data_IF_174634334461
#
_entry.id   IF_174634334461
#
_cell.length_a   1.000
_cell.length_b   1.000
_cell.length_c   1.000
_cell.angle_alpha   90.00
_cell.angle_beta   90.00
_cell.angle_gamma   90.00
#
_symmetry.space_group_name_H-M   'P 1'
#
loop_
_entity.id
_entity.type
_entity.pdbx_description
1 polymer ?
#
# COMPACT_ATOMS: atom_id res chain seq x y z
N UNK A 1 14.81 2.68 -3.18
CA UNK A 1 14.82 3.98 -3.01
C UNK A 1 13.28 4.26 -2.64
N UNK A 2 13.00 4.56 -1.43
CA UNK A 2 11.97 5.10 -0.77
C UNK A 2 11.10 6.28 -1.77
N UNK A 3 10.03 6.41 -2.30
CA UNK A 3 9.08 6.97 -3.13
C UNK A 3 7.55 7.06 -2.39
N UNK A 4 7.03 7.65 -1.51
CA UNK A 4 6.29 8.31 -1.32
C UNK A 4 4.86 9.04 -1.97
N UNK A 5 5.38 8.97 -3.55
CA UNK A 5 4.61 9.87 -4.46
C UNK A 5 4.29 8.96 -5.63
N UNK A 6 2.88 9.31 -6.62
CA UNK A 6 2.39 8.09 -7.63
C UNK A 6 1.82 9.49 -8.37
N UNK A 7 1.58 8.98 -9.95
CA UNK A 7 0.86 9.12 -10.52
C UNK A 7 -0.43 8.32 -10.94
N UNK A 8 -1.87 8.47 -10.99
CA UNK A 8 -2.73 7.38 -11.74
C UNK A 8 -2.96 7.37 -13.19
N UNK A 9 -3.09 6.30 -13.57
CA UNK A 9 -3.52 6.38 -15.42
C UNK A 9 -2.50 6.58 -16.28
N UNK A 10 -1.62 6.71 -15.77
CA UNK A 10 0.26 6.82 -16.81
C UNK A 10 0.11 5.29 -17.44
N UNK A 11 0.63 5.29 -18.60
CA UNK A 11 1.27 4.29 -18.94
C UNK A 11 2.57 4.41 -18.98
N UNK A 12 3.77 3.18 -18.56
CA UNK A 12 4.51 3.49 -18.37
C UNK A 12 5.56 4.15 -18.88
N UNK A 13 5.45 4.73 -20.15
CA UNK A 13 6.36 5.33 -21.02
C UNK A 13 6.22 6.92 -20.56
N UNK A 14 5.45 7.65 -19.76
CA UNK A 14 4.78 8.92 -19.63
C UNK A 14 4.45 8.71 -18.16
N UNK A 15 5.34 7.62 -17.18
CA UNK A 15 5.11 7.76 -15.94
C UNK A 15 6.81 8.14 -15.55
N UNK A 16 7.20 9.35 -14.59
CA UNK A 16 8.27 9.47 -14.50
C UNK A 16 9.09 8.14 -13.08
N UNK A 17 7.59 8.16 -12.50
CA UNK A 17 8.17 6.84 -11.16
C UNK A 17 8.67 5.15 -11.96
N UNK A 18 8.01 5.22 -13.30
CA UNK A 18 8.19 3.60 -13.80
C UNK A 18 9.44 4.10 -14.28
N UNK A 19 9.75 4.85 -15.32
CA UNK A 19 10.96 4.98 -15.85
C UNK A 19 12.17 5.32 -14.86
N UNK A 20 12.58 6.26 -13.97
CA UNK A 20 13.60 6.10 -13.18
C UNK A 20 13.72 4.98 -12.12
N UNK A 21 12.57 4.35 -11.47
CA UNK A 21 12.42 3.16 -10.99
C UNK A 21 12.77 2.10 -11.88
N UNK A 22 12.78 1.62 -13.08
CA UNK A 22 13.26 1.19 -13.96
C UNK A 22 15.03 1.20 -14.21
N UNK A 23 15.46 2.48 -14.23
CA UNK A 23 16.97 3.16 -14.04
C UNK A 23 17.22 2.71 -13.12
N UNK A 24 16.95 2.49 -11.92
CA UNK A 24 17.39 2.19 -10.36
C UNK A 24 17.50 1.20 -10.90
N UNK A 25 16.64 -0.06 -10.69
CA UNK A 25 16.78 -1.37 -10.42
C UNK A 25 17.61 -2.04 -11.77
N UNK A 26 17.70 -1.58 -12.82
CA UNK A 26 19.23 -1.73 -13.88
C UNK A 26 20.48 -1.68 -12.76
N UNK A 27 20.48 -0.81 -11.85
CA UNK A 27 21.83 -0.42 -10.90
C UNK A 27 21.74 -0.94 -10.01
N UNK A 28 21.07 -1.88 -9.95
CA UNK A 28 20.54 -3.21 -8.59
C UNK A 28 20.03 -2.10 -7.47
N UNK A 29 19.33 -1.16 -7.54
CA UNK A 29 18.52 -0.51 -6.39
C UNK A 29 16.81 -0.76 -6.62
N UNK A 30 16.46 -1.23 -5.97
CA UNK A 30 15.06 -1.46 -5.78
C UNK A 30 14.61 -0.19 -5.04
N UNK A 31 13.52 0.07 -5.98
CA UNK A 31 11.79 1.64 -5.53
C UNK A 31 11.28 1.08 -5.11
N UNK A 32 10.57 1.37 -4.06
CA UNK A 32 9.75 0.88 -3.23
C UNK A 32 8.84 2.32 -2.85
N UNK A 33 7.53 1.85 -3.51
CA UNK A 33 6.34 3.01 -3.75
C UNK A 33 5.42 2.91 -3.04
N UNK A 34 4.62 3.84 -2.22
CA UNK A 34 3.46 3.75 -1.74
C UNK A 34 2.27 3.46 -3.18
N UNK A 35 1.10 2.63 -2.69
CA UNK A 35 0.08 2.44 -3.83
C UNK A 35 -0.80 3.45 -4.34
N UNK A 36 -0.87 4.56 -3.40
CA UNK A 36 -1.63 5.79 -3.28
C UNK A 36 -2.78 5.89 -2.34
N UNK A 37 -3.94 7.05 -1.86
CA UNK A 37 -4.50 6.91 -1.13
C UNK A 37 -5.88 7.06 -1.04
N UNK A 38 -6.57 6.56 -2.21
CA UNK A 38 -8.17 6.55 -3.10
C UNK A 38 -8.82 5.83 -2.70
N UNK A 39 -9.15 5.47 -1.53
CA UNK A 39 -10.17 4.83 -0.49
C UNK A 39 -9.85 3.23 -0.78
N UNK A 40 -11.26 2.79 -0.66
CA UNK A 40 -10.82 1.05 -1.37
C UNK A 40 -11.51 0.82 -2.42
N UNK A 41 -11.50 1.94 -3.28
CA UNK A 41 -11.47 1.50 -4.58
C UNK A 41 -10.76 0.85 -5.69
N UNK A 42 -11.68 -0.31 -6.57
CA UNK A 42 -10.69 -1.01 -6.95
C UNK A 42 -10.11 -0.58 -8.28
N UNK A 43 -9.01 -0.55 -8.65
CA UNK A 43 -8.31 -0.34 -9.87
C UNK A 43 -8.16 1.20 -9.86
N UNK A 44 -7.19 1.40 -8.71
CA UNK A 44 -6.95 2.98 -8.52
C UNK A 44 -5.59 3.52 -8.32
N UNK A 45 -4.94 1.98 -8.06
CA UNK A 45 -3.51 2.23 -7.34
C UNK A 45 -2.34 2.67 -8.67
N UNK A 46 -1.37 3.88 -8.00
CA UNK A 46 -1.20 4.66 -8.92
C UNK A 46 0.42 4.05 -9.32
N UNK A 47 1.48 3.26 -8.77
CA UNK A 47 2.39 2.59 -8.62
C UNK A 47 2.25 1.10 -9.53
N UNK A 48 1.81 0.67 -10.64
CA UNK A 48 1.62 -0.59 -10.76
C UNK A 48 3.04 -1.35 -11.77
N UNK A 49 4.32 -0.48 -11.98
CA UNK A 49 5.02 -1.44 -12.82
C UNK A 49 5.52 -2.84 -12.10
N UNK A 50 5.91 -3.50 -12.77
CA UNK A 50 6.68 -4.76 -11.85
C UNK A 50 8.12 -4.82 -10.94
N UNK A 51 8.45 -4.00 -11.80
CA UNK A 51 9.98 -3.29 -11.31
C UNK A 51 9.88 -2.56 -9.97
N UNK A 52 8.57 -2.10 -9.43
CA UNK A 52 8.52 -1.55 -8.10
C UNK A 52 8.53 -2.05 -7.24
N UNK A 53 8.52 -2.06 -6.10
CA UNK A 53 7.68 -2.82 -5.11
C UNK A 53 6.46 -1.75 -4.45
N UNK A 54 5.21 -2.20 -5.05
CA UNK A 54 4.07 -1.56 -4.34
C UNK A 54 3.71 -1.62 -2.75
N UNK A 55 3.69 -0.51 -1.75
CA UNK A 55 3.26 -0.74 -0.27
C UNK A 55 1.79 -0.25 -0.47
N UNK A 56 0.57 -0.96 -0.02
CA UNK A 56 -0.49 -0.59 0.60
C UNK A 56 -0.24 -0.11 2.18
N UNK A 57 -1.27 0.02 3.27
CA UNK A 57 -1.08 0.55 4.25
C UNK A 57 -2.25 -0.51 5.04
N UNK A 58 -1.54 -0.32 6.20
CA UNK A 58 -2.19 -1.28 7.17
C UNK A 58 -2.11 -0.65 8.76
N UNK A 59 -3.67 -0.71 9.38
CA UNK A 59 -3.17 -0.61 10.85
C UNK A 59 -2.48 -1.17 11.72
N UNK A 60 -2.29 -0.61 13.04
CA UNK A 60 -1.54 -1.13 14.09
C UNK A 60 -2.69 -1.02 15.01
N UNK A 61 -1.79 -1.96 15.81
CA UNK A 61 -2.80 -2.53 17.17
C UNK A 61 -2.90 -0.97 18.05
N UNK A 62 -1.76 -0.39 17.74
CA UNK A 62 -2.11 1.26 18.88
C UNK A 62 -3.60 2.01 17.56
N UNK A 63 -4.23 2.59 18.58
CA UNK A 63 -5.72 3.71 17.84
C UNK A 63 -5.73 4.83 18.94
N UNK A 64 -5.83 5.81 18.42
CA UNK A 64 -6.23 6.82 18.71
C UNK A 64 -7.35 7.65 18.62
N UNK A 65 -8.35 7.66 19.91
CA UNK A 65 -9.61 7.64 20.41
C UNK A 65 -9.73 8.72 20.69
N UNK A 66 -10.56 9.82 20.74
CA UNK A 66 -11.13 11.02 21.66
C UNK A 66 -12.72 10.77 22.42
N UNK A 67 -12.79 10.98 23.65
CA UNK A 67 -14.04 10.09 24.12
C UNK A 67 -14.62 11.84 23.98
N UNK A 68 -16.37 11.82 23.73
CA UNK A 68 -17.22 12.54 23.79
C UNK A 68 -18.20 12.43 25.43
N UNK A 69 -18.04 13.73 25.95
CA UNK A 69 -18.82 13.72 26.93
C UNK A 69 -19.85 14.83 26.44
N UNK A 70 -20.77 15.52 27.52
CA UNK A 70 -21.92 16.48 27.17
C UNK A 70 -21.53 17.64 27.64
N UNK A 71 -21.46 18.90 26.51
CA UNK A 71 -20.89 20.27 26.79
C UNK A 71 -21.10 21.62 25.84
N UNK A 72 -20.98 22.66 25.12
CA UNK A 72 -21.05 23.16 24.01
C UNK A 72 -20.23 23.00 22.87
N UNK A 73 -21.03 22.42 21.49
CA UNK A 73 -20.35 22.15 20.29
C UNK A 73 -21.18 21.79 19.27
N UNK A 74 -20.07 21.97 17.88
CA UNK A 74 -20.83 22.42 16.87
C UNK A 74 -20.82 21.09 16.16
N UNK A 75 -22.11 20.12 15.61
CA UNK A 75 -22.24 19.26 15.08
C UNK A 75 -21.93 19.64 13.65
N UNK A 76 -21.15 19.08 12.54
CA UNK A 76 -21.16 19.24 11.29
C UNK A 76 -21.66 18.31 10.92
N UNK A 77 -22.43 18.32 9.26
CA UNK A 77 -23.05 17.01 8.99
C UNK A 77 -22.13 16.68 7.38
N UNK A 78 -20.96 17.15 7.19
CA UNK A 78 -19.96 16.88 6.10
C UNK A 78 -18.67 17.15 7.25
N UNK A 79 -17.45 16.50 6.68
CA UNK A 79 -16.50 17.18 6.29
C UNK A 79 -15.54 18.46 6.17
N UNK A 80 -15.52 18.97 7.74
CA UNK A 80 -15.48 20.30 7.78
C UNK A 80 -13.65 19.98 8.77
N UNK A 81 -13.01 21.24 8.01
CA UNK A 81 -11.76 21.70 9.00
C UNK A 81 -11.88 22.09 10.61
N UNK A 82 -13.16 22.67 10.77
CA UNK A 82 -13.68 23.16 11.72
C UNK A 82 -13.09 25.05 11.98
N UNK A 83 -12.77 25.40 10.42
CA UNK A 83 -12.16 26.67 10.55
C UNK A 83 -13.94 27.64 10.81
N UNK A 84 -14.53 27.05 10.00
CA UNK A 84 -15.91 27.93 10.35
C UNK A 84 -16.73 28.39 12.46
N UNK A 85 -16.60 27.11 12.42
CA UNK A 85 -16.65 27.13 13.97
C UNK A 85 -15.68 27.62 14.97
N UNK A 86 -14.66 28.02 14.80
CA UNK A 86 -13.34 28.50 14.98
C UNK A 86 -13.71 29.94 14.92
N UNK A 87 -13.93 30.48 14.01
CA UNK A 87 -14.60 32.02 13.89
C UNK A 87 -15.84 32.79 14.01
N UNK A 88 -16.41 31.30 14.22
CA UNK A 88 -17.67 31.41 15.20
C UNK A 88 -17.84 31.96 16.54
N UNK A 89 -16.55 31.81 17.56
CA UNK A 89 -16.36 31.45 17.97
C UNK A 89 -17.22 29.91 19.03
N UNK A 90 -17.16 29.02 18.50
CA UNK A 90 -17.83 27.78 18.90
C UNK A 90 -16.29 26.89 19.94
N UNK A 91 -16.83 26.30 20.74
CA UNK A 91 -15.35 25.60 21.59
C UNK A 91 -15.39 23.87 21.01
N UNK A 92 -16.05 23.35 19.96
CA UNK A 92 -15.14 22.30 18.91
C UNK A 92 -16.29 21.81 18.11
N UNK A 93 -16.49 20.94 17.56
CA UNK A 93 -16.78 20.59 16.64
C UNK A 93 -16.81 18.81 16.60
N UNK A 94 -18.01 18.47 15.65
CA UNK A 94 -18.03 16.90 15.85
C UNK A 94 -18.27 17.15 14.25
N UNK A 95 -17.12 15.83 13.74
CA UNK A 95 -18.13 15.26 11.70
C UNK A 95 -18.28 13.97 11.73
N UNK A 96 -18.81 13.50 10.83
CA UNK A 96 -19.02 12.45 10.12
C UNK A 96 -17.77 11.56 10.32
N UNK A 97 -17.78 10.43 10.53
CA UNK A 97 -16.54 9.07 10.47
C UNK A 97 -17.28 9.19 8.58
N UNK A 98 -15.99 9.38 7.75
CA UNK A 98 -15.97 8.86 6.44
C UNK A 98 -15.46 7.54 6.25
N UNK A 99 -15.75 6.98 5.62
CA UNK A 99 -15.30 5.10 5.41
C UNK A 99 -14.00 5.40 4.59
N UNK A 100 -13.75 6.39 4.29
CA UNK A 100 -12.31 6.76 3.68
C UNK A 100 -11.57 7.24 4.06
N UNK A 101 -11.64 7.88 5.10
CA UNK A 101 -10.83 8.64 5.85
C UNK A 101 -9.36 8.60 6.55
N UNK A 102 -8.43 9.28 6.66
CA UNK A 102 -7.33 9.01 7.16
C UNK A 102 -7.28 8.80 8.75
N UNK A 103 -7.33 8.09 9.39
CA UNK A 103 -7.59 8.01 10.50
C UNK A 103 -6.62 8.92 11.45
N UNK A 104 -7.16 9.20 12.36
CA UNK A 104 -6.40 10.38 13.52
C UNK A 104 -5.55 11.83 12.70
N UNK A 105 -6.65 12.19 11.81
CA UNK A 105 -6.44 13.73 11.31
C UNK A 105 -6.71 14.93 12.52
N UNK A 106 -5.05 16.04 12.69
CA UNK A 106 -4.86 16.14 13.36
C UNK A 106 -5.93 17.50 13.20
N UNK A 107 -6.35 18.53 14.03
CA UNK A 107 -6.86 19.25 14.05
C UNK A 107 -6.56 20.42 14.70
N UNK A 108 -6.75 21.46 14.09
CA UNK A 108 -6.46 22.82 14.96
C UNK A 108 -6.96 23.75 15.97
N UNK A 109 -8.63 22.32 16.01
CA UNK A 109 -9.37 22.91 16.86
C UNK A 109 -10.24 21.56 17.81
N UNK A 110 -10.44 21.18 19.01
CA UNK A 110 -11.17 20.11 19.68
C UNK A 110 -12.23 19.37 18.57
N UNK A 111 -12.22 18.50 18.09
CA UNK A 111 -13.00 17.68 17.04
C UNK A 111 -12.64 15.87 17.48
N UNK A 112 -13.92 15.61 17.20
CA UNK A 112 -13.70 14.13 17.13
C UNK A 112 -15.08 13.34 15.94
N UNK A 113 -14.93 12.41 15.72
CA UNK A 113 -15.60 11.60 14.63
C UNK A 113 -16.80 10.46 15.06
N UNK A 114 -18.02 11.05 15.66
CA UNK A 114 -19.46 10.03 15.86
C UNK A 114 -20.59 11.09 15.83
N UNK A 115 -21.33 10.89 14.30
CA UNK A 115 -22.36 11.51 13.80
C UNK A 115 -23.49 10.64 14.29
N UNK A 116 -23.63 9.59 14.06
CA UNK A 116 -24.62 9.05 14.03
C UNK A 116 -25.31 8.84 15.87
N UNK A 117 -24.28 8.34 16.90
CA UNK A 117 -24.57 8.60 18.52
C UNK A 117 -24.82 9.98 18.42
N UNK A 118 -24.43 10.92 18.22
CA UNK A 118 -24.74 12.32 18.84
C UNK A 118 -25.99 12.65 18.04
N UNK A 119 -26.60 12.37 16.82
CA UNK A 119 -27.53 12.73 16.17
C UNK A 119 -28.97 12.31 16.70
N UNK A 120 -28.90 10.82 17.41
CA UNK A 120 -29.91 10.58 18.17
C UNK A 120 -30.12 11.08 19.75
N UNK A 121 -28.80 11.78 20.27
CA UNK A 121 -29.24 12.42 21.36
C UNK A 121 -29.18 13.88 21.49
N UNK A 122 -28.77 14.47 20.36
CA UNK A 122 -29.31 15.90 19.73
C UNK A 122 -30.88 15.58 19.90
N UNK A 123 -31.61 14.81 19.24
CA UNK A 123 -32.73 14.61 18.56
C UNK A 123 -33.83 14.39 19.73
N UNK A 124 -33.07 13.65 21.07
CA UNK A 124 -34.13 13.35 21.85
C UNK A 124 -33.88 13.79 23.26
N UNK A 125 -32.70 15.12 23.03
CA UNK A 125 -32.65 16.18 24.72
C UNK A 125 -33.31 17.66 24.08
N UNK A 126 -34.10 17.85 24.99
CA UNK A 126 -34.18 19.71 24.87
C UNK A 126 -32.64 20.50 24.89
N UNK A 127 -31.88 20.49 26.03
CA UNK A 127 -30.23 20.78 26.12
C UNK A 127 -29.58 19.91 25.67
N UNK A 128 -29.48 19.53 24.98
CA UNK A 128 -28.07 18.73 23.83
C UNK A 128 -26.74 19.43 24.73
N UNK A 129 -25.78 19.22 25.48
CA UNK A 129 -24.91 19.31 25.78
C UNK A 129 -23.51 18.17 25.13
N UNK A 130 -22.24 18.89 24.47
CA UNK A 130 -21.24 17.75 24.26
C UNK A 130 -19.78 18.63 24.41
N UNK A 131 -19.00 18.02 25.39
CA UNK A 131 -17.60 17.63 25.71
C UNK A 131 -16.55 16.83 24.96
N UNK A 132 -15.25 17.11 24.35
CA UNK A 132 -14.45 16.65 23.78
C UNK A 132 -13.27 15.91 24.54
N UNK A 133 -13.09 15.08 25.24
CA UNK A 133 -11.68 14.45 25.92
C UNK A 133 -11.21 14.20 25.28
N UNK A 134 -9.33 14.68 25.83
CA UNK A 134 -8.10 14.24 25.31
C UNK A 134 -7.83 13.52 24.55
N UNK A 135 -7.31 13.10 23.69
CA UNK A 135 -6.70 12.04 22.71
C UNK A 135 -6.51 11.08 23.53
N UNK A 136 -6.55 9.42 23.58
CA UNK A 136 -5.60 8.64 24.48
C UNK A 136 -5.13 7.40 23.35
N UNK A 137 -4.15 6.81 23.39
CA UNK A 137 -4.16 5.94 22.84
C UNK A 137 -4.77 3.98 23.52
N UNK A 138 -5.27 3.71 22.47
CA UNK A 138 -6.24 2.02 22.62
C UNK A 138 -5.71 1.08 22.08
N UNK A 139 -5.58 0.09 22.74
CA UNK A 139 -5.22 -1.46 22.34
C UNK A 139 -6.06 -1.87 20.76
N UNK A 140 -6.44 -1.67 19.92
CA UNK A 140 -7.10 -2.65 18.89
C UNK A 140 -6.85 -3.66 18.67
N UNK A 141 -7.84 -4.94 19.14
CA UNK A 141 -7.65 -6.18 18.96
C UNK A 141 -7.67 -7.19 17.67
N UNK A 142 -8.42 -5.86 16.33
CA UNK A 142 -8.74 -6.55 15.73
C UNK A 142 -7.69 -6.19 14.39
N UNK A 143 -6.76 -5.46 14.73
CA UNK A 143 -5.53 -5.24 14.25
C UNK A 143 -4.55 -6.76 14.01
N UNK A 144 -4.22 -6.30 12.87
CA UNK A 144 -3.51 -5.43 11.69
C UNK A 144 -4.69 -5.73 11.21
N UNK A 145 -5.28 -4.58 10.09
CA UNK A 145 -6.45 -4.52 8.55
C UNK A 145 -5.47 -3.94 8.09
N UNK A 146 -6.06 -3.44 6.72
CA UNK A 146 -5.37 -2.89 5.66
C UNK A 146 -6.29 -1.87 5.55
N UNK A 147 -5.77 -0.57 6.31
CA UNK A 147 -6.36 0.81 6.08
C UNK A 147 -7.24 1.54 4.97
N UNK A 148 -8.31 1.76 5.28
CA UNK A 148 -9.39 2.28 4.86
C UNK A 148 -8.99 3.24 3.11
N UNK A 149 -8.40 3.87 3.69
CA UNK A 149 -7.35 5.17 2.96
C UNK A 149 -6.64 4.25 1.85
N UNK A 150 -6.11 3.21 2.06
CA UNK A 150 -4.87 2.62 0.70
C UNK A 150 -6.34 2.01 -0.13
N UNK A 151 -5.75 2.12 -1.37
CA UNK A 151 -6.34 1.67 -2.84
C UNK A 151 -6.31 0.07 -3.10
N UNK A 152 -7.45 -0.40 -3.87
CA UNK A 152 -7.11 -1.67 -4.18
C UNK A 152 -6.61 -1.91 -5.70
N UNK A 153 -6.11 -2.77 -6.02
CA UNK A 153 -5.76 -3.46 -7.23
C UNK A 153 -7.15 -3.87 -7.91
N UNK A 154 -7.04 -4.28 -9.13
CA UNK A 154 -6.16 -5.00 -10.15
C UNK A 154 -5.28 -4.06 -10.45
N UNK A 155 -4.10 -4.03 -11.24
CA UNK A 155 -3.07 -3.26 -11.95
C UNK A 155 -3.82 -2.81 -13.07
N UNK A 156 -4.50 -2.05 -13.45
CA UNK A 156 -5.15 -2.07 -14.94
C UNK A 156 -3.65 -1.78 -16.03
N UNK A 157 -2.65 -1.65 -15.88
CA UNK A 157 -1.57 -1.54 -17.07
C UNK A 157 -1.09 -2.66 -17.63
N UNK A 158 -0.83 -4.30 -16.31
CA UNK A 158 -0.62 -5.27 -16.58
C UNK A 158 -1.39 -6.21 -15.54
N UNK A 159 -3.05 -6.56 -15.58
CA UNK A 159 -3.42 -7.32 -14.79
C UNK A 159 -3.10 -8.54 -14.44
N UNK A 160 -2.01 -9.45 -14.93
CA UNK A 160 -1.24 -10.23 -14.86
C UNK A 160 -0.22 -10.57 -13.69
N UNK A 161 0.29 -8.98 -12.93
CA UNK A 161 0.80 -8.40 -12.35
C UNK A 161 -0.14 -8.37 -10.67
N UNK A 162 0.01 -8.93 -9.82
CA UNK A 162 -1.07 -8.76 -8.59
C UNK A 162 -0.57 -7.45 -8.02
N UNK A 163 -1.21 -6.69 -7.56
CA UNK A 163 -0.66 -5.59 -6.79
C UNK A 163 -1.89 -4.73 -6.05
N UNK A 164 -1.45 -4.22 -4.62
CA UNK A 164 -0.59 -4.09 -3.98
C UNK A 164 0.99 -5.22 -3.90
N UNK A 165 1.83 -4.94 -3.85
CA UNK A 165 2.79 -6.02 -3.59
C UNK A 165 2.86 -7.14 -2.03
N UNK A 166 3.07 -6.02 -1.18
CA UNK A 166 2.33 -6.05 -0.07
C UNK A 166 1.44 -4.67 0.62
N UNK A 167 1.83 -5.06 2.26
CA UNK A 167 1.36 -4.30 3.33
C UNK A 167 2.17 -4.23 4.30
N UNK A 168 2.52 -2.58 4.83
CA UNK A 168 2.76 -2.58 6.09
C UNK A 168 2.48 -1.19 7.18
N UNK A 169 2.70 -1.09 8.20
CA UNK A 169 2.08 0.09 9.27
C UNK A 169 2.29 1.81 8.43
N UNK A 170 1.10 1.95 8.37
CA UNK A 170 1.21 3.03 7.68
C UNK A 170 -0.76 3.87 8.03
N UNK A 171 -1.02 3.75 8.99
CA UNK A 171 -2.17 4.53 9.97
C UNK A 171 -1.49 5.07 11.04
N UNK A 172 -2.00 6.31 11.39
CA UNK A 172 -1.53 7.11 12.72
C UNK A 172 -0.01 6.45 13.58
N UNK A 173 1.05 6.85 11.74
CA UNK A 173 2.44 7.04 12.37
C UNK A 173 3.03 8.41 12.94
N UNK A 174 3.42 8.20 14.34
CA UNK A 174 4.68 9.08 14.43
C UNK A 174 5.47 9.27 14.11
N UNK A 175 6.12 10.41 13.67
CA UNK A 175 7.28 10.33 12.98
C UNK A 175 7.82 12.07 13.12
N UNK A 176 9.33 12.51 12.76
CA UNK A 176 9.75 13.80 12.94
C UNK A 176 8.89 14.90 12.17
N UNK A 177 8.82 15.91 12.34
CA UNK A 177 8.36 17.01 11.56
C UNK A 177 8.67 18.13 11.65
N UNK A 178 8.77 19.22 10.87
CA UNK A 178 9.16 20.39 10.60
C UNK A 178 8.75 21.42 12.02
N UNK A 179 9.76 21.77 12.59
CA UNK A 179 9.56 22.63 13.56
C UNK A 179 8.74 23.59 13.49
N UNK A 180 9.00 24.33 12.21
CA UNK A 180 8.44 25.19 11.42
C UNK A 180 6.94 25.45 10.55
N UNK A 181 6.40 23.71 10.84
CA UNK A 181 5.34 23.67 9.63
C UNK A 181 4.12 23.51 10.70
N UNK A 182 2.86 23.69 10.03
CA UNK A 182 1.70 23.56 10.80
C UNK A 182 1.71 22.20 11.07
N UNK A 183 1.64 21.71 12.71
CA UNK A 183 0.63 20.14 12.80
C UNK A 183 -0.71 20.22 12.60
N UNK A 184 -1.14 21.06 11.85
CA UNK A 184 -2.86 20.14 11.46
C UNK A 184 -2.82 20.33 9.56
N UNK A 185 -4.12 20.34 9.26
CA UNK A 185 -4.89 20.69 8.56
C UNK A 185 -5.00 21.90 7.94
N UNK A 186 -5.03 22.65 8.79
CA UNK A 186 -5.24 24.30 8.65
C UNK A 186 -4.21 25.08 8.84
N UNK A 187 -3.74 26.10 7.53
CA UNK A 187 -2.53 26.69 7.38
C UNK A 187 -2.16 28.18 8.01
N UNK A 188 -3.56 28.45 9.19
CA UNK A 188 -3.06 29.02 10.34
C UNK A 188 -2.94 28.92 12.20
N UNK A 189 -3.10 27.61 11.83
CA UNK A 189 -2.64 27.07 13.08
C UNK A 189 -0.64 26.79 12.97
N UNK A 190 -0.66 27.95 14.49
CA UNK A 190 0.32 28.88 14.76
C UNK A 190 1.42 27.60 15.84
N UNK A 191 0.79 26.35 15.82
CA UNK A 191 1.46 25.44 17.03
C UNK A 191 2.50 25.33 15.90
N UNK A 192 3.12 24.54 16.68
CA UNK A 192 4.79 23.46 16.70
C UNK A 192 5.02 22.63 17.29
N UNK A 193 5.57 21.57 16.45
CA UNK A 193 5.98 19.95 17.41
C UNK A 193 7.02 20.00 16.31
N UNK A 194 7.89 18.85 17.33
CA UNK A 194 8.96 18.37 16.20
C UNK A 194 8.37 16.90 16.00
N UNK A 195 7.67 16.47 16.67
CA UNK A 195 7.00 15.23 15.78
C UNK A 195 5.35 15.00 15.83
N UNK A 196 5.09 14.70 14.77
CA UNK A 196 3.76 14.72 13.89
C UNK A 196 3.23 13.61 13.48
N UNK A 197 1.95 13.17 14.15
CA UNK A 197 1.37 11.69 13.77
C UNK A 197 0.36 11.78 12.45
N UNK A 198 0.60 11.08 11.77
CA UNK A 198 0.53 10.97 10.14
C UNK A 198 -0.02 9.83 9.75
N UNK A 199 -1.41 9.67 8.59
CA UNK A 199 -1.72 8.58 8.41
C UNK A 199 -1.62 8.60 6.37
N UNK A 200 -1.36 7.30 5.93
CA UNK A 200 -0.97 7.65 4.25
C UNK A 200 0.06 6.32 3.98
N UNK A 201 -0.38 5.73 2.51
CA UNK A 201 0.45 5.00 2.18
C UNK A 201 2.39 5.21 1.85
N UNK A 202 2.48 6.62 2.37
CA UNK A 202 3.19 7.30 2.20
C UNK A 202 4.02 6.95 3.53
N UNK A 203 3.45 6.45 4.42
CA UNK A 203 3.80 5.93 5.63
C UNK A 203 4.23 4.85 6.02
N UNK A 204 3.40 4.24 5.27
CA UNK A 204 3.86 2.61 5.08
C UNK A 204 5.11 2.51 3.88
N UNK A 205 5.29 2.64 2.84
CA UNK A 205 6.30 3.31 1.97
C UNK A 205 8.13 2.73 2.58
N UNK A 206 8.22 4.26 3.41
CA UNK A 206 9.30 4.08 4.56
C UNK A 206 9.76 2.98 4.88
N UNK A 207 8.79 1.96 5.84
CA UNK A 207 8.61 1.10 6.42
C UNK A 207 9.35 -0.10 6.03
N UNK A 208 8.45 -0.32 4.94
CA UNK A 208 9.16 -1.36 3.92
C UNK A 208 10.26 -1.02 3.08
N UNK A 209 10.64 0.66 3.23
CA UNK A 209 12.14 0.99 2.90
C UNK A 209 13.25 0.26 3.83
N UNK A 210 12.83 0.47 5.05
CA UNK A 210 14.15 0.23 5.85
C UNK A 210 14.48 -1.20 6.11
N UNK A 211 13.49 -1.83 5.99
CA UNK A 211 13.41 -3.33 5.78
C UNK A 211 14.27 -3.81 4.97
N UNK A 212 13.94 -3.39 3.54
CA UNK A 212 14.23 -3.72 2.50
C UNK A 212 15.99 -3.30 2.55
N UNK A 213 16.70 -2.42 2.57
CA UNK A 213 17.37 -2.00 2.95
C UNK A 213 18.22 -2.98 4.00
N UNK A 214 17.75 -3.20 4.98
CA UNK A 214 18.69 -4.12 6.30
C UNK A 214 18.77 -5.43 5.69
N UNK A 215 17.62 -6.05 4.45
CA UNK A 215 17.85 -7.45 4.31
C UNK A 215 19.34 -7.05 2.84
N UNK A 216 19.03 -6.11 2.47
CA UNK A 216 20.13 -5.61 1.31
C UNK A 216 21.75 -5.78 1.87
N UNK A 217 21.67 -5.25 3.16
CA UNK A 217 23.04 -5.08 4.32
C UNK A 217 23.37 -6.35 4.65
N UNK A 218 22.24 -7.77 4.72
CA UNK A 218 22.72 -8.50 5.46
C UNK A 218 22.72 -9.94 4.47
N UNK A 219 22.19 -9.54 2.78
CA UNK A 219 22.46 -10.43 1.96
C UNK A 219 22.45 -9.50 0.41
N UNK A 220 23.82 -9.22 0.44
CA UNK A 220 24.47 -7.70 -0.56
C UNK A 220 24.81 -8.45 -1.62
N UNK A 221 24.93 -9.82 -1.91
CA UNK A 221 24.89 -10.24 -2.99
C UNK A 221 23.47 -10.61 -3.78
N UNK A 222 22.40 -10.59 -3.38
CA UNK A 222 20.93 -10.45 -3.84
C UNK A 222 20.70 -9.12 -4.70
N UNK A 223 19.44 -9.62 -5.63
CA UNK A 223 19.28 -8.35 -6.72
C UNK A 223 18.52 -8.01 -5.84
N UNK A 224 18.21 -6.81 -6.86
CA UNK A 224 16.81 -5.85 -6.48
C UNK A 224 15.42 -6.73 -6.60
N UNK A 225 15.40 -7.53 -7.54
CA UNK A 225 14.52 -8.38 -7.35
C UNK A 225 14.30 -10.01 -6.59
N UNK A 226 15.44 -9.98 -6.40
CA UNK A 226 15.51 -10.65 -4.99
C UNK A 226 15.40 -10.85 -3.64
N UNK A 227 15.86 -9.38 -3.29
CA UNK A 227 14.95 -8.21 -2.09
C UNK A 227 13.58 -8.17 -1.99
N UNK A 228 12.94 -8.05 -3.36
CA UNK A 228 11.50 -7.65 -3.47
C UNK A 228 10.82 -9.15 -2.94
N UNK A 229 11.33 -10.25 -3.47
CA UNK A 229 10.69 -11.39 -3.42
C UNK A 229 11.13 -12.27 -1.92
N UNK A 230 12.35 -11.60 -1.12
CA UNK A 230 12.36 -12.26 0.18
C UNK A 230 11.06 -11.24 1.01
N UNK A 231 10.52 -9.75 0.59
CA UNK A 231 10.16 -9.35 1.53
C UNK A 231 8.52 -9.82 1.09
N UNK A 232 7.71 -10.48 -0.04
CA UNK A 232 6.68 -10.59 -0.46
C UNK A 232 6.39 -12.29 -0.14
N UNK A 233 7.50 -13.29 -0.13
CA UNK A 233 7.26 -14.51 0.19
C UNK A 233 7.91 -14.77 1.81
N UNK A 234 7.71 -13.80 2.16
CA UNK A 234 8.10 -14.66 3.95
C UNK A 234 7.40 -13.17 4.30
N UNK A 235 5.90 -12.41 4.20
CA UNK A 235 5.11 -11.60 4.72
C UNK A 235 4.44 -12.66 5.54
N UNK A 236 3.53 -11.97 6.53
CA UNK A 236 2.48 -12.70 7.17
C UNK A 236 0.90 -12.62 6.61
N UNK A 237 0.41 -13.42 6.18
CA UNK A 237 -0.35 -14.00 5.98
C UNK A 237 -2.04 -12.65 6.69
N UNK A 238 -2.45 -12.38 5.99
CA UNK A 238 -4.14 -11.53 6.59
C UNK A 238 -5.04 -12.30 6.27
N UNK A 239 -5.62 -12.29 7.04
CA UNK A 239 -6.53 -12.88 7.32
C UNK A 239 -8.20 -12.47 6.25
N UNK A 240 -8.32 -13.51 4.85
CA UNK A 240 -9.18 -12.95 4.15
C UNK A 240 -10.20 -12.49 4.47
N UNK A 241 -10.75 -13.46 5.65
CA UNK A 241 -12.40 -12.83 6.15
C UNK A 241 -12.76 -11.75 6.80
N UNK A 242 -11.33 -10.98 6.60
CA UNK A 242 -11.71 -9.59 7.65
C UNK A 242 -11.63 -8.36 6.42
N UNK A 243 -11.30 -9.06 5.27
CA UNK A 243 -10.50 -8.01 4.60
C UNK A 243 -11.29 -7.95 2.97
N UNK A 244 -12.11 -6.70 2.86
CA UNK A 244 -12.64 -7.44 1.12
C UNK A 244 -11.36 -6.68 0.30
N UNK A 245 -11.68 -7.52 -0.89
CA UNK A 245 -10.86 -7.56 -2.16
C UNK A 245 -9.74 -7.83 -1.78
N UNK A 246 -9.33 -8.81 -0.87
CA UNK A 246 -8.01 -10.09 -0.48
C UNK A 246 -6.90 -9.50 -0.90
N UNK A 247 -6.41 -10.49 -1.81
CA UNK A 247 -5.21 -10.02 -2.21
C UNK A 247 -4.75 -8.63 -2.86
N UNK A 248 -5.56 -8.27 -3.39
CA UNK A 248 -5.88 -6.75 -4.36
C UNK A 248 -5.98 -5.61 -2.94
N UNK A 249 -6.07 -5.89 -1.75
CA UNK A 249 -5.94 -5.46 -0.75
C UNK A 249 -4.48 -4.97 -0.10
N UNK A 250 -4.36 -6.46 0.06
CA UNK A 250 -2.98 -6.50 0.90
C UNK A 250 -1.81 -7.61 0.16
N UNK A 251 -1.85 -7.41 -1.07
CA UNK A 251 -0.62 -8.71 -1.96
C UNK A 251 -0.27 -9.71 -0.88
N UNK A 252 1.36 -9.95 -0.40
CA UNK A 252 1.23 -10.92 -0.28
C UNK A 252 0.81 -11.14 1.06
N UNK A 253 0.67 -9.96 1.72
CA UNK A 253 0.45 -9.45 2.86
C UNK A 253 1.17 -8.73 3.96
N UNK A 254 1.27 -8.94 5.36
CA UNK A 254 2.07 -7.98 6.51
C UNK A 254 3.59 -8.35 6.66
N UNK A 255 4.27 -7.15 6.11
CA UNK A 255 5.89 -7.12 6.35
C UNK A 255 6.18 -7.29 7.22
N UNK A 256 6.84 -8.86 7.54
CA UNK A 256 7.62 -9.32 8.40
C UNK A 256 9.22 -9.15 8.03
N UNK A 257 9.77 -8.66 8.81
CA UNK A 257 11.04 -7.58 8.83
C UNK A 257 12.07 -9.28 9.04
N UNK A 258 11.62 -9.85 10.49
CA UNK A 258 12.85 -10.73 10.68
C UNK A 258 12.25 -12.03 10.23
N UNK A 259 11.87 -12.22 9.11
CA UNK A 259 11.99 -13.53 8.16
C UNK A 259 12.34 -13.20 6.80
N UNK A 260 12.02 -11.91 6.27
CA UNK A 260 12.90 -11.22 4.64
C UNK A 260 14.80 -11.39 4.86
N UNK A 261 15.15 -11.50 5.90
CA UNK A 261 16.53 -11.62 5.59
C UNK A 261 17.19 -12.81 5.26
N UNK A 262 16.19 -13.98 5.77
CA UNK A 262 16.65 -15.19 5.28
C UNK A 262 15.41 -16.18 4.63
N UNK A 263 14.61 -15.96 3.70
CA UNK A 263 13.86 -16.28 2.53
C UNK A 263 14.28 -17.63 2.14
N UNK A 264 14.93 -18.12 2.34
CA UNK A 264 15.15 -19.47 1.49
C UNK A 264 15.42 -19.34 0.24
N UNK A 265 14.49 -19.58 -0.54
CA UNK A 265 14.30 -19.17 -1.77
C UNK A 265 13.78 -18.02 -2.42
N UNK A 266 14.16 -17.31 -3.24
CA UNK A 266 13.92 -15.82 -3.91
C UNK A 266 13.24 -16.11 -5.58
N UNK A 267 12.20 -15.69 -5.96
CA UNK A 267 11.91 -15.89 -7.73
C UNK A 267 13.01 -14.03 -7.71
N UNK A 268 13.65 -14.65 -8.31
CA UNK A 268 14.62 -13.21 -9.25
C UNK A 268 13.98 -12.75 -11.18
N UNK A 269 14.50 -11.74 -11.08
CA UNK A 269 14.10 -11.37 -12.17
C UNK A 269 15.71 -10.29 -12.92
N UNK A 270 15.77 -10.48 -13.96
CA UNK A 270 16.92 -9.59 -14.61
C UNK A 270 16.47 -8.10 -15.73
N UNK A 271 17.22 -7.33 -16.07
CA UNK A 271 16.89 -6.34 -16.87
C UNK A 271 16.20 -6.78 -18.21
N UNK A 272 16.74 -8.13 -18.64
CA UNK A 272 16.21 -8.60 -19.84
C UNK A 272 14.66 -9.03 -19.75
N UNK A 273 14.39 -9.51 -18.42
CA UNK A 273 12.94 -10.16 -18.27
C UNK A 273 12.02 -8.93 -17.96
N UNK A 274 12.30 -7.71 -17.63
CA UNK A 274 11.46 -6.60 -17.65
C UNK A 274 11.23 -5.96 -19.22
N UNK A 275 12.55 -5.78 -19.99
CA UNK A 275 12.46 -5.80 -21.39
C UNK A 275 11.28 -6.52 -22.24
N UNK A 276 11.32 -8.03 -21.84
CA UNK A 276 10.22 -8.94 -22.44
C UNK A 276 9.27 -8.28 -22.08
N UNK A 277 8.94 -8.37 -20.66
CA UNK A 277 7.75 -8.06 -20.17
C UNK A 277 7.42 -6.87 -21.18
N UNK A 278 8.11 -5.78 -21.32
CA UNK A 278 7.23 -4.68 -22.05
C UNK A 278 7.25 -5.02 -23.47
N UNK A 279 7.73 -6.10 -23.88
CA UNK A 279 7.63 -6.48 -25.36
C UNK A 279 6.24 -6.80 -25.61
N UNK A 280 5.85 -7.55 -24.40
CA UNK A 280 4.84 -8.49 -24.17
C UNK A 280 3.53 -7.84 -24.20
N UNK A 281 3.93 -6.67 -23.24
CA UNK A 281 2.87 -5.26 -23.26
C UNK A 281 2.11 -4.74 -24.21
N UNK A 282 3.13 -4.98 -26.03
CA UNK A 282 2.47 -3.99 -26.84
C UNK A 282 3.73 -2.99 -26.76
N UNK A 283 4.79 -2.63 -26.43
CA UNK A 283 5.67 -1.87 -26.42
C UNK A 283 6.83 -2.05 -27.48
N UNK A 284 6.86 -1.25 -28.58
CA UNK A 284 8.10 -1.84 -29.66
C UNK A 284 9.26 -1.30 -29.01
N UNK A 285 10.35 -1.39 -30.07
CA UNK A 285 11.91 -1.42 -29.75
C UNK A 285 11.84 0.28 -29.40
N UNK A 286 11.07 1.41 -30.38
CA UNK A 286 11.20 2.51 -30.06
C UNK A 286 10.86 3.04 -28.70
N UNK A 287 9.41 2.67 -28.51
CA UNK A 287 8.95 3.06 -27.49
C UNK A 287 9.41 2.27 -25.76
N UNK A 288 9.71 1.42 -26.14
CA UNK A 288 11.24 0.84 -25.11
C UNK A 288 11.95 1.57 -24.46
N UNK A 289 12.65 1.80 -25.76
CA UNK A 289 14.13 2.47 -25.37
C UNK A 289 13.90 4.11 -24.96
N UNK A 290 12.31 4.49 -25.12
CA UNK A 290 12.42 5.66 -24.33
C UNK A 290 12.06 5.24 -22.75
N UNK A 291 11.80 4.29 -22.11
CA UNK A 291 11.59 3.58 -21.12
C UNK A 291 13.52 3.21 -20.47
N UNK A 292 14.07 2.66 -20.85
CA UNK A 292 15.21 2.15 -21.16
C UNK A 292 16.52 3.28 -21.19
N UNK A 293 16.27 3.63 -21.40
CA UNK A 293 17.23 5.00 -22.42
C UNK A 293 18.79 4.29 -22.57
N UNK A 294 18.34 3.35 -23.23
CA UNK A 294 19.92 2.74 -24.20
C UNK A 294 19.06 2.03 -25.37
N UNK A 295 20.10 0.56 -25.84
CA UNK A 295 20.04 -0.09 -26.78
C UNK A 295 19.36 -0.89 -27.21
N UNK A 296 18.41 -1.03 -25.83
CA UNK A 296 17.07 -2.67 -25.79
C UNK A 296 16.36 -2.51 -26.89
N UNK A 297 16.38 -3.81 -27.32
CA UNK A 297 15.25 -4.42 -28.37
C UNK A 297 14.33 -5.18 -27.79
N UNK A 298 13.28 -5.57 -28.44
CA UNK A 298 11.89 -6.14 -28.27
C UNK A 298 12.39 -7.50 -29.37
N UNK A 299 12.94 -8.42 -28.70
CA UNK A 299 13.17 -9.55 -29.50
C UNK A 299 11.95 -9.95 -30.28
N UNK A 300 10.82 -10.04 -29.65
CA UNK A 300 9.21 -10.01 -30.36
C UNK A 300 8.19 -8.92 -30.26
N UNK A 301 7.76 -8.25 -30.92
CA UNK A 301 6.03 -7.33 -30.69
C UNK A 301 5.14 -8.09 -30.73
N UNK A 302 5.10 -9.53 -30.90
CA UNK A 302 3.59 -10.37 -30.50
C UNK A 302 3.10 -9.84 -28.92
N UNK A 303 2.52 -9.48 -28.75
CA UNK A 303 1.36 -9.23 -27.28
C UNK A 303 1.43 -10.76 -26.87
N UNK A 304 1.30 -10.43 -25.29
CA UNK A 304 1.57 -11.58 -24.43
C UNK A 304 0.88 -11.43 -23.00
N UNK A 305 1.21 -12.45 -22.94
CA UNK A 305 0.86 -11.91 -20.78
C UNK A 305 1.66 -11.78 -20.41
N UNK A 306 1.58 -10.97 -19.03
CA UNK A 306 2.79 -10.60 -18.39
C UNK A 306 3.13 -11.74 -17.45
N UNK A 307 2.28 -12.85 -17.24
CA UNK A 307 2.46 -13.59 -16.42
C UNK A 307 3.54 -14.84 -16.65
N UNK A 308 4.30 -14.15 -17.28
CA UNK A 308 5.58 -14.83 -17.67
C UNK A 308 7.26 -14.53 -16.42
N UNK A 309 6.81 -12.77 -16.49
CA UNK A 309 7.78 -12.82 -15.69
C UNK A 309 7.63 -13.34 -14.00
N UNK A 310 9.47 -13.49 -13.51
CA UNK A 310 9.11 -14.56 -12.57
C UNK A 310 9.17 -13.45 -11.43
N UNK A 311 7.89 -13.64 -11.03
CA UNK A 311 7.27 -12.67 -10.44
C UNK A 311 6.57 -13.73 -9.15
N UNK A 312 7.05 -12.77 -7.80
CA UNK A 312 6.49 -13.79 -6.21
C UNK A 312 4.89 -14.16 -6.26
N UNK A 313 4.37 -13.73 -7.49
CA UNK A 313 2.70 -13.56 -7.00
C UNK A 313 2.38 -14.08 -8.52
N UNK A 314 1.00 -14.85 -8.89
CA UNK A 314 0.08 -15.31 -9.59
C UNK A 314 -1.17 -14.25 -9.77
N UNK A 315 -1.56 -13.88 -10.83
CA UNK A 315 -2.92 -13.30 -10.89
C UNK A 315 -2.88 -13.19 -12.21
N UNK A 316 -4.47 -13.83 -12.15
CA UNK A 316 -5.38 -14.31 -14.08
C UNK A 316 -6.72 -13.49 -14.01
N UNK A 317 -6.12 -12.59 -14.73
CA UNK A 317 -7.33 -12.08 -15.47
C UNK A 317 -8.34 -13.04 -16.21
N UNK A 318 -9.85 -13.27 -15.93
CA UNK A 318 -10.29 -13.80 -16.35
C UNK A 318 -11.62 -13.59 -16.89
N UNK A 319 -12.55 -13.92 -17.90
CA UNK A 319 -13.69 -13.25 -18.46
C UNK A 319 -14.78 -13.95 -17.57
N UNK A 320 -15.69 -13.35 -17.19
CA UNK A 320 -16.89 -14.21 -16.51
C UNK A 320 -17.74 -14.97 -17.56
N UNK A 321 -18.34 -16.14 -17.58
CA UNK A 321 -18.97 -17.20 -18.14
C UNK A 321 -17.53 -17.91 -19.16
N UNK A 322 -16.46 -17.59 -18.66
CA UNK A 322 -15.28 -18.47 -19.11
C UNK A 322 -14.36 -19.68 -18.86
N UNK A 323 -14.19 -20.50 -19.42
CA UNK A 323 -13.51 -21.29 -18.34
C UNK A 323 -11.99 -20.72 -17.94
N UNK A 324 -11.68 -20.71 -16.75
CA UNK A 324 -10.54 -20.62 -15.83
C UNK A 324 -9.44 -21.60 -16.04
N UNK A 325 -8.56 -20.86 -17.08
CA UNK A 325 -6.80 -21.89 -17.59
C UNK A 325 -6.09 -20.94 -17.53
N UNK A 326 -5.08 -21.11 -16.64
CA UNK A 326 -3.57 -20.09 -16.63
C UNK A 326 -2.42 -21.12 -16.52
N UNK A 327 -1.50 -20.91 -16.95
CA UNK A 327 0.01 -21.74 -16.91
C UNK A 327 1.09 -20.66 -16.88
N UNK A 328 1.85 -20.67 -15.60
CA UNK A 328 2.90 -19.73 -15.33
C UNK A 328 3.77 -20.60 -15.05
N UNK A 329 5.03 -20.10 -15.30
CA UNK A 329 6.48 -20.56 -15.24
C UNK A 329 6.55 -20.06 -14.53
N UNK A 330 7.89 -20.21 -13.33
CA UNK A 330 8.77 -19.67 -11.81
C UNK A 330 10.00 -20.21 -11.89
N UNK A 331 10.94 -19.52 -11.93
CA UNK A 331 12.59 -20.16 -11.27
C UNK A 331 12.85 -19.40 -9.91
N UNK A 332 12.63 -20.69 -9.23
CA UNK A 332 12.97 -20.28 -7.59
C UNK A 332 14.52 -20.41 -7.78
N UNK A 333 15.09 -19.45 -6.64
CA UNK A 333 16.42 -19.68 -6.59
C UNK A 333 16.76 -19.86 -5.12
N UNK A 334 17.78 -20.75 -4.52
CA UNK A 334 18.46 -20.93 -3.29
C UNK A 334 19.21 -20.07 -2.85
N UNK A 335 19.00 -19.06 -2.06
CA UNK A 335 19.91 -17.94 -0.80
C UNK A 335 20.83 -18.21 0.08
N UNK A 336 20.00 -19.78 0.82
CA UNK A 336 20.71 -20.32 1.57
C UNK A 336 22.07 -20.56 1.63
N UNK A 337 23.06 -21.00 2.75
CA UNK A 337 24.22 -21.75 2.69
C UNK A 337 24.33 -23.35 2.40
N UNK A 338 23.09 -23.83 2.98
CA UNK A 338 23.05 -24.80 2.61
C UNK A 338 22.01 -25.68 1.48
N UNK A 339 22.14 -26.44 0.75
CA UNK A 339 21.02 -27.49 0.42
C UNK A 339 19.97 -27.73 0.82
N UNK A 340 18.76 -27.76 0.26
CA UNK A 340 17.44 -28.03 1.06
C UNK A 340 16.33 -28.74 0.01
N UNK A 341 15.75 -29.69 0.51
CA UNK A 341 14.36 -30.13 -0.39
C UNK A 341 13.17 -29.37 -0.39
N UNK A 342 12.50 -28.79 -1.39
CA UNK A 342 10.96 -28.29 -0.29
C UNK A 342 10.18 -28.66 -1.35
N UNK A 343 9.14 -29.13 -0.69
CA UNK A 343 7.97 -29.67 -0.49
C UNK A 343 7.13 -28.37 -1.05
N UNK A 344 6.11 -28.60 -2.17
CA UNK A 344 4.98 -27.83 -2.69
C UNK A 344 3.70 -28.03 -1.79
N UNK A 345 3.14 -27.26 -1.16
CA UNK A 345 1.83 -26.98 -0.41
C UNK A 345 0.92 -25.74 -1.69
N UNK A 346 -0.41 -26.42 -2.16
CA UNK A 346 -1.11 -25.93 -1.98
C UNK A 346 -2.86 -25.55 -1.71
N UNK A 347 -2.89 -24.55 -1.32
CA UNK A 347 -4.49 -23.92 -0.50
C UNK A 347 -5.01 -23.53 -1.91
N UNK A 348 -6.04 -24.43 -2.39
CA UNK A 348 -7.47 -23.56 -3.16
C UNK A 348 -8.81 -23.94 -3.02
N UNK A 349 -10.14 -23.36 -3.12
CA UNK A 349 -11.32 -23.42 -3.12
C UNK A 349 -11.60 -24.78 -4.38
N UNK A 350 -12.72 -25.57 -3.39
CA UNK A 350 -12.96 -26.70 -4.66
C UNK A 350 -13.72 -26.10 -5.58
N UNK A 351 -13.39 -25.01 -5.93
CA UNK A 351 -13.69 -24.79 -7.57
C UNK A 351 -12.93 -24.49 -8.49
N UNK A 352 -11.41 -24.02 -8.21
CA UNK A 352 -10.07 -24.08 -8.88
C UNK A 352 -9.00 -25.29 -8.13
N UNK A 353 -8.94 -26.22 -9.53
CA UNK A 353 -7.88 -27.16 -9.61
C UNK A 353 -6.36 -26.55 -9.78
N UNK A 354 -5.45 -26.84 -8.94
CA UNK A 354 -4.23 -26.42 -9.42
C UNK A 354 -3.03 -27.25 -9.35
N UNK A 355 -2.26 -27.57 -10.23
CA UNK A 355 -1.11 -28.58 -10.33
C UNK A 355 0.17 -27.61 -10.51
N UNK A 356 1.14 -28.29 -9.82
CA UNK A 356 2.58 -27.58 -9.56
C UNK A 356 3.44 -28.84 -10.22
N UNK A 357 3.90 -28.85 -11.52
CA UNK A 357 5.21 -29.83 -11.98
C UNK A 357 6.41 -29.09 -11.79
N UNK A 358 7.55 -29.97 -10.81
CA UNK A 358 9.04 -29.40 -11.16
C UNK A 358 9.78 -29.49 -12.23
#
# INVERSE_FOLDING_TARGET
MSVSFGLLGYQYINDPVAIGSFHAIRKGMLTIASVGNLGQSRAVISNGAPWLLTVGASTMDRKFVSKLVLGQIVLCERRSTGYGVLVGDGAGFIIPVLTFDEPAVPFSFPATENIDIVLGYIRSSEKPVATILVTKAWKDHLAPNVAPFSPRGPNLLAPDILKPDLVAAGAEILAAWSPIASPSIEPTDTRRTNCFINSGTSMSCPHVTGVAANTKVINQKCSAAAIKSALMTTSYEMDPKKLENEEFAYGSGLLNPSMAVNPGLVFNASDEDYVNFLSKQGYNTTTVRLITGDRSVCKSNKPGRGWDLNYPSFSLPVKYGHEILGKFTRTVTNVSSSNATYHVSVNTPDSINVTVKP
#
